data_IF_920757785378
#
_entry.id   IF_920757785378
#
_cell.length_a   1.000
_cell.length_b   1.000
_cell.length_c   1.000
_cell.angle_alpha   90.00
_cell.angle_beta   90.00
_cell.angle_gamma   90.00
#
_symmetry.space_group_name_H-M   'P 1'
#
loop_
_entity.id
_entity.type
_entity.pdbx_description
1 polymer ?
#
# COMPACT_ATOMS: atom_id res chain seq x y z
N UNK A 1 -16.02 12.42 -6.88
CA UNK A 1 -14.81 12.59 -7.42
C UNK A 1 -13.67 11.67 -6.99
N UNK A 2 -12.78 11.35 -7.65
CA UNK A 2 -11.74 10.07 -7.33
C UNK A 2 -10.86 10.89 -6.74
N UNK A 3 -9.93 10.69 -5.22
CA UNK A 3 -9.29 11.32 -4.88
C UNK A 3 -7.81 10.57 -5.80
N UNK A 4 -8.02 10.00 -6.98
CA UNK A 4 -6.93 9.47 -7.78
C UNK A 4 -6.58 10.43 -9.03
N UNK A 5 -5.62 11.21 -9.07
CA UNK A 5 -5.10 11.84 -9.88
C UNK A 5 -4.90 11.07 -11.55
N UNK A 6 -5.08 12.45 -12.29
CA UNK A 6 -4.57 11.78 -13.54
C UNK A 6 -3.24 11.46 -13.45
N UNK A 7 -2.77 10.04 -14.24
CA UNK A 7 -2.20 9.48 -14.38
C UNK A 7 -1.31 8.37 -13.20
N UNK A 8 -2.56 7.64 -12.77
CA UNK A 8 -2.59 6.65 -11.83
C UNK A 8 -2.16 5.60 -12.64
N UNK A 9 -1.12 4.75 -11.66
CA UNK A 9 -0.63 3.49 -12.34
C UNK A 9 -0.95 2.26 -11.04
N UNK A 10 -2.25 1.55 -11.55
CA UNK A 10 -2.84 0.40 -11.01
C UNK A 10 -2.11 -1.05 -11.22
N UNK A 11 -1.98 -1.73 -9.94
CA UNK A 11 -1.18 -3.18 -10.42
C UNK A 11 -2.27 -4.03 -9.96
N UNK A 12 -2.09 -5.32 -10.45
CA UNK A 12 -3.32 -6.45 -9.75
C UNK A 12 -2.23 -6.97 -9.43
N UNK A 13 -2.25 -7.37 -8.04
CA UNK A 13 -1.47 -8.30 -6.90
C UNK A 13 -2.06 -9.72 -6.66
N UNK A 14 -1.28 -10.69 -6.89
CA UNK A 14 -1.54 -12.23 -5.93
C UNK A 14 -0.66 -11.92 -4.75
N UNK A 15 -1.35 -11.88 -3.41
CA UNK A 15 -0.85 -11.78 -2.72
C UNK A 15 -1.53 -12.57 -1.20
N UNK A 16 -0.25 -13.11 -0.61
CA UNK A 16 -0.92 -13.69 1.01
C UNK A 16 -0.78 -12.70 1.89
N UNK A 17 -2.39 -12.70 2.10
CA UNK A 17 -2.92 -11.78 3.12
C UNK A 17 -2.47 -12.09 4.73
N UNK A 18 -1.83 -13.23 5.10
CA UNK A 18 -0.93 -13.76 6.39
C UNK A 18 0.35 -12.81 6.32
N UNK A 19 1.11 -12.08 5.36
CA UNK A 19 2.08 -11.59 5.41
C UNK A 19 1.93 -10.57 5.91
N UNK A 20 3.21 -9.86 6.58
CA UNK A 20 3.13 -8.45 7.14
C UNK A 20 3.07 -7.24 6.49
N UNK A 21 2.33 -6.09 6.65
CA UNK A 21 2.68 -5.10 5.43
C UNK A 21 3.69 -4.50 4.93
N UNK A 22 4.63 -4.57 6.01
CA UNK A 22 6.13 -4.46 5.68
C UNK A 22 7.04 -5.03 4.51
N UNK A 23 6.98 -6.48 4.50
CA UNK A 23 6.97 -7.31 2.99
C UNK A 23 6.51 -7.28 1.76
N UNK A 24 4.91 -6.72 1.81
CA UNK A 24 4.17 -6.08 0.78
C UNK A 24 4.49 -5.32 0.68
N UNK A 25 4.96 -4.14 1.16
CA UNK A 25 5.43 -2.62 1.12
C UNK A 25 6.50 -2.61 -0.02
N UNK A 26 7.56 -3.84 0.55
CA UNK A 26 8.98 -3.78 -0.15
C UNK A 26 8.82 -4.36 -1.44
N UNK A 27 7.55 -5.20 -1.85
CA UNK A 27 7.28 -5.87 -3.10
C UNK A 27 6.64 -4.54 -3.97
N UNK A 28 6.08 -4.20 -3.76
CA UNK A 28 5.29 -2.96 -4.28
C UNK A 28 6.35 -1.69 -4.79
N UNK A 29 7.83 -1.16 -3.29
CA UNK A 29 8.05 -0.70 -4.13
C UNK A 29 9.34 -1.17 -5.16
N UNK A 30 10.08 -2.20 -4.68
CA UNK A 30 10.27 -2.72 -6.25
C UNK A 30 9.45 -2.79 -7.48
N UNK A 31 8.10 -3.20 -7.46
CA UNK A 31 7.29 -3.25 -8.70
C UNK A 31 7.27 -2.25 -9.32
N UNK A 32 7.13 -0.53 -9.05
CA UNK A 32 6.70 0.35 -9.37
C UNK A 32 8.23 1.45 -9.23
N UNK A 33 9.50 0.72 -8.91
CA UNK A 33 10.80 1.56 -8.37
C UNK A 33 10.58 2.69 -7.89
N UNK A 34 10.14 2.58 -6.44
CA UNK A 34 10.03 3.38 -5.84
C UNK A 34 11.04 2.95 -4.14
N UNK A 35 11.54 4.05 -3.42
CA UNK A 35 11.86 3.87 -2.11
C UNK A 35 10.40 3.46 -1.47
N UNK A 36 10.84 2.02 -0.30
CA UNK A 36 9.55 2.08 0.88
C UNK A 36 9.68 3.05 1.67
N UNK A 37 10.82 3.95 1.98
CA UNK A 37 10.54 5.13 2.99
C UNK A 37 9.48 5.90 2.60
N UNK A 38 9.50 6.23 1.36
CA UNK A 38 8.51 7.07 0.57
C UNK A 38 7.43 7.50 0.55
N UNK A 39 6.81 6.30 1.29
CA UNK A 39 5.55 6.04 1.13
C UNK A 39 4.95 4.97 2.04
N UNK A 40 3.22 5.48 2.82
CA UNK A 40 2.99 4.24 3.43
C UNK A 40 1.40 3.54 2.41
N UNK A 41 1.48 2.60 3.07
CA UNK A 41 0.09 1.35 2.46
C UNK A 41 -1.08 2.11 3.50
N UNK A 42 -2.55 2.22 2.45
CA UNK A 42 -3.66 2.62 3.03
C UNK A 42 -4.70 1.64 2.50
N UNK A 43 -5.72 1.55 3.84
CA UNK A 43 -6.71 0.90 3.29
C UNK A 43 -7.89 1.72 3.85
N UNK A 44 -8.89 1.48 3.59
CA UNK A 44 -10.28 2.31 4.33
C UNK A 44 -10.07 3.71 4.73
N UNK A 45 -8.61 4.20 4.08
CA UNK A 45 -8.56 5.80 5.23
C UNK A 45 -7.47 5.20 6.30
N UNK A 46 -7.06 3.94 6.84
CA UNK A 46 -6.24 3.88 7.61
C UNK A 46 -4.84 3.97 7.00
N UNK A 47 -3.95 4.05 7.44
CA UNK A 47 -2.33 4.08 7.30
C UNK A 47 -2.12 2.78 8.13
N UNK A 48 -1.55 1.81 7.42
CA UNK A 48 -1.15 0.06 8.04
C UNK A 48 0.07 0.46 8.74
N UNK A 49 -0.01 -0.50 9.84
CA UNK A 49 1.80 -0.53 10.34
C UNK A 49 2.06 -2.02 9.44
N UNK A 50 3.72 -1.42 9.94
CA UNK A 50 4.68 -2.84 9.00
C UNK A 50 4.83 -3.79 9.73
N UNK A 51 4.50 -3.69 10.67
CA UNK A 51 4.61 -5.24 11.45
C UNK A 51 3.00 -6.20 11.78
N UNK A 52 2.25 -5.46 11.17
CA UNK A 52 0.66 -6.08 11.42
C UNK A 52 0.57 -6.69 9.99
N UNK A 53 -0.11 -8.10 10.16
CA UNK A 53 -0.25 -8.55 8.99
C UNK A 53 -1.53 -8.02 7.72
N UNK A 54 -1.39 -8.12 6.70
CA UNK A 54 -2.44 -7.35 5.53
C UNK A 54 -4.03 -7.59 6.28
N UNK A 55 -3.95 -8.85 6.66
CA UNK A 55 -5.87 -9.51 6.87
C UNK A 55 -6.06 -8.84 8.39
N UNK A 56 -5.64 -8.48 9.25
CA UNK A 56 -6.07 -7.23 10.34
C UNK A 56 -6.70 -6.11 9.96
N UNK A 57 -6.34 -5.59 8.35
CA UNK A 57 -7.40 -4.65 8.12
C UNK A 57 -8.47 -4.77 7.14
N UNK A 58 -8.67 -6.12 7.14
CA UNK A 58 -10.16 -6.68 6.49
C UNK A 58 -10.33 -6.37 5.33
N UNK A 59 -8.83 -6.55 4.80
CA UNK A 59 -8.65 -6.59 2.97
C UNK A 59 -8.99 -7.88 2.37
N UNK A 60 -10.01 -7.85 1.36
CA UNK A 60 -10.40 -8.91 0.60
C UNK A 60 -9.96 -9.12 -0.85
N UNK A 61 -10.32 -10.12 -1.31
CA UNK A 61 -9.93 -10.30 -3.12
C UNK A 61 -10.88 -8.65 -3.64
N UNK A 62 -10.19 -8.00 -4.56
CA UNK A 62 -10.61 -6.93 -5.52
C UNK A 62 -10.81 -6.06 -4.89
N UNK A 63 -10.23 -5.38 -3.45
CA UNK A 63 -9.92 -4.27 -3.11
C UNK A 63 -8.75 -3.46 -3.82
N UNK A 64 -8.53 -1.58 -3.50
CA UNK A 64 -7.54 -1.34 -3.90
C UNK A 64 -6.97 -0.85 -2.72
N UNK A 65 -5.46 -1.09 -2.73
CA UNK A 65 -4.74 -0.76 -1.79
C UNK A 65 -3.78 0.66 -2.24
N UNK A 66 -4.19 1.53 -1.44
CA UNK A 66 -3.60 2.99 -1.46
C UNK A 66 -1.90 3.30 -1.24
N UNK A 67 -1.33 3.77 -2.24
CA UNK A 67 0.12 4.24 -1.85
C UNK A 67 0.16 5.57 -1.33
N UNK A 68 0.22 6.18 -0.33
CA UNK A 68 0.45 7.62 0.11
C UNK A 68 1.53 7.83 0.08
N UNK A 69 2.09 9.26 -0.36
CA UNK A 69 3.18 9.71 0.01
C UNK A 69 3.37 9.85 1.59
N UNK A 70 5.26 9.64 2.10
CA UNK A 70 4.92 9.97 3.71
C UNK A 70 6.11 11.19 3.66
N UNK A 71 4.99 11.98 3.87
CA UNK A 71 5.50 13.67 3.97
C UNK A 71 6.53 13.84 5.18
N UNK A 72 7.64 13.79 4.79
CA UNK A 72 8.51 14.84 5.95
C UNK A 72 8.40 16.49 5.84
N UNK A 73 7.57 16.53 6.50
CA UNK A 73 7.48 17.91 7.00
C UNK A 73 9.16 18.27 7.77
N UNK A 74 9.33 18.93 6.77
CA UNK A 74 10.89 19.75 7.35
C UNK A 74 10.81 20.87 7.88
#
# INVERSE_FOLDING_TARGET
MSTIGPGEKKQKLLINTGYNVGDIKETVANLFGLDPADFHLSSGGITMDESSALKDYYVSDGDDILLIPASTAG
#
